data_IF_639553076004
#
_entry.id   IF_639553076004
#
_cell.length_a   1.000
_cell.length_b   1.000
_cell.length_c   1.000
_cell.angle_alpha   90.00
_cell.angle_beta   90.00
_cell.angle_gamma   90.00
#
_symmetry.space_group_name_H-M   'P 1'
#
loop_
_entity.id
_entity.type
_entity.pdbx_description
1 polymer ?
#
# COMPACT_ATOMS: atom_id res chain seq x y z
N UNK A 1 -1.01 -4.47 -12.15
CA UNK A 1 0.21 -5.41 -11.55
C UNK A 1 1.44 -4.48 -12.09
N UNK A 2 2.48 -4.37 -10.79
CA UNK A 2 3.43 -3.63 -11.05
C UNK A 2 4.85 -4.78 -10.54
N UNK A 3 5.92 -4.76 -11.34
CA UNK A 3 7.11 -5.08 -11.07
C UNK A 3 7.86 -4.77 -9.53
N UNK A 4 8.03 -5.57 -8.49
CA UNK A 4 8.58 -5.26 -7.09
C UNK A 4 9.98 -5.03 -7.45
N UNK A 5 9.96 -3.67 -6.66
CA UNK A 5 11.00 -2.95 -6.59
C UNK A 5 12.30 -3.40 -5.75
N UNK A 6 11.76 -4.08 -4.71
CA UNK A 6 12.84 -4.28 -3.52
C UNK A 6 12.45 -6.26 -3.63
N UNK A 7 13.01 -6.81 -4.68
CA UNK A 7 13.20 -8.62 -4.27
C UNK A 7 14.42 -9.00 -4.56
N UNK A 8 14.98 -9.74 -4.66
CA UNK A 8 16.37 -10.67 -4.54
C UNK A 8 15.87 -12.00 -5.55
N UNK A 9 16.59 -12.64 -6.28
CA UNK A 9 16.33 -13.45 -7.49
C UNK A 9 16.85 -14.56 -6.98
N UNK A 10 16.68 -15.54 -6.31
CA UNK A 10 17.59 -16.71 -5.82
C UNK A 10 17.08 -17.97 -6.57
N UNK A 11 17.95 -19.41 -6.46
CA UNK A 11 17.96 -19.81 -7.21
C UNK A 11 16.39 -20.93 -7.79
N UNK A 12 16.26 -21.99 -8.53
CA UNK A 12 15.29 -22.34 -8.83
C UNK A 12 13.55 -21.57 -8.68
N UNK A 13 13.99 -20.33 -9.73
CA UNK A 13 13.15 -19.14 -10.16
C UNK A 13 12.59 -18.48 -8.73
N UNK A 14 12.81 -19.03 -7.35
CA UNK A 14 12.52 -18.10 -6.25
C UNK A 14 12.80 -17.13 -6.41
N UNK A 15 11.75 -16.17 -5.60
CA UNK A 15 12.30 -14.79 -5.04
C UNK A 15 12.00 -14.58 -3.54
N UNK A 16 13.39 -13.26 -2.89
CA UNK A 16 12.97 -13.13 -1.69
C UNK A 16 12.28 -11.37 -1.78
N UNK A 17 10.83 -11.26 -0.96
CA UNK A 17 10.55 -9.88 -0.90
C UNK A 17 11.08 -9.21 0.13
N UNK A 18 11.76 -8.14 -0.55
CA UNK A 18 12.46 -7.56 0.51
C UNK A 18 12.29 -5.70 1.22
N UNK A 19 10.73 -5.97 1.38
CA UNK A 19 10.02 -5.06 1.86
C UNK A 19 9.17 -4.81 2.77
N UNK A 20 8.73 -5.99 3.69
CA UNK A 20 8.96 -5.84 5.07
C UNK A 20 9.68 -7.07 5.83
N UNK A 21 10.01 -7.02 7.15
CA UNK A 21 10.55 -7.64 7.74
C UNK A 21 10.34 -9.35 7.60
N UNK A 22 9.40 -9.27 7.01
CA UNK A 22 9.09 -11.49 6.55
C UNK A 22 10.03 -12.27 6.07
N UNK A 23 10.80 -11.15 5.12
CA UNK A 23 11.41 -11.16 4.04
C UNK A 23 11.38 -12.58 2.99
N UNK A 24 9.47 -12.77 2.76
CA UNK A 24 9.19 -13.81 2.47
C UNK A 24 9.95 -14.25 1.07
N UNK A 25 10.29 -15.81 0.94
CA UNK A 25 10.93 -16.57 0.18
C UNK A 25 9.63 -17.03 -0.93
N UNK A 26 9.69 -16.41 -1.83
CA UNK A 26 8.35 -16.80 -2.66
C UNK A 26 8.64 -18.09 -3.82
N UNK A 27 8.33 -19.06 -3.85
CA UNK A 27 8.00 -20.28 -4.87
C UNK A 27 7.67 -19.73 -6.46
N UNK A 28 8.01 -20.28 -7.34
CA UNK A 28 7.01 -19.77 -8.60
C UNK A 28 5.50 -20.10 -8.50
N UNK A 29 4.72 -19.07 -8.75
CA UNK A 29 3.11 -19.10 -8.84
C UNK A 29 2.55 -18.67 -7.49
N UNK A 30 3.47 -18.35 -6.48
CA UNK A 30 2.96 -18.58 -4.96
C UNK A 30 3.01 -16.64 -4.24
N UNK A 31 2.33 -16.67 -3.31
CA UNK A 31 2.47 -15.38 -3.04
C UNK A 31 2.86 -14.98 -1.49
N UNK A 32 3.98 -14.17 -1.29
CA UNK A 32 4.02 -13.96 0.21
C UNK A 32 2.67 -13.62 1.33
N UNK A 33 2.96 -13.54 2.40
CA UNK A 33 1.90 -13.91 3.93
C UNK A 33 0.85 -12.82 3.10
N UNK A 34 1.60 -11.26 2.64
CA UNK A 34 0.47 -10.72 2.69
C UNK A 34 -0.60 -10.80 1.24
N UNK A 35 -0.24 -11.64 0.55
CA UNK A 35 -1.09 -12.06 -0.07
C UNK A 35 -0.94 -11.53 -1.27
N UNK A 36 -0.54 -10.59 -1.76
CA UNK A 36 -0.11 -8.96 -2.75
C UNK A 36 1.20 -9.14 -3.75
N UNK A 37 2.15 -9.93 -3.11
CA UNK A 37 3.36 -10.28 -3.76
C UNK A 37 3.42 -11.27 -4.42
N UNK A 38 3.39 -11.87 -5.46
CA UNK A 38 3.35 -13.04 -6.16
C UNK A 38 4.30 -12.99 -7.07
N UNK A 39 4.95 -14.56 -6.85
CA UNK A 39 6.22 -14.36 -7.88
C UNK A 39 6.17 -15.42 -9.63
N UNK A 40 6.21 -14.81 -10.37
CA UNK A 40 5.59 -15.07 -11.77
C UNK A 40 7.14 -16.04 -12.36
N UNK A 41 6.73 -16.10 -12.49
CA UNK A 41 8.82 -17.16 -13.05
C UNK A 41 9.85 -16.97 -12.93
N UNK A 42 9.80 -16.29 -11.57
CA UNK A 42 11.45 -16.31 -10.66
C UNK A 42 11.08 -14.42 -10.83
N UNK A 43 10.16 -13.70 -11.31
CA UNK A 43 10.01 -12.08 -10.95
C UNK A 43 8.67 -12.57 -10.04
N UNK A 44 9.12 -11.10 -9.07
CA UNK A 44 8.17 -10.07 -8.13
C UNK A 44 7.10 -9.72 -8.74
N UNK A 45 5.92 -9.94 -8.56
CA UNK A 45 4.91 -8.26 -8.56
C UNK A 45 4.16 -8.22 -7.98
N UNK A 46 4.09 -6.79 -7.29
CA UNK A 46 2.50 -6.35 -7.08
C UNK A 46 1.17 -6.39 -7.70
N UNK A 47 0.24 -7.37 -6.90
CA UNK A 47 -0.64 -7.14 -7.73
C UNK A 47 -2.17 -6.39 -7.58
N UNK A 48 -1.98 -5.90 -6.34
CA UNK A 48 -2.91 -4.63 -6.41
C UNK A 48 -2.31 -3.39 -6.81
N UNK A 49 -1.32 -3.01 -7.29
CA UNK A 49 -0.92 -2.02 -8.10
C UNK A 49 -1.86 -0.69 -8.54
N UNK A 50 -2.39 0.15 -8.46
CA UNK A 50 -3.42 1.24 -8.67
C UNK A 50 -4.57 0.35 -8.33
N UNK A 51 -4.97 -0.73 -7.65
CA UNK A 51 -6.72 -1.11 -7.02
C UNK A 51 -6.56 -0.37 -5.44
N UNK A 52 -7.62 0.49 -5.44
CA UNK A 52 -8.26 0.46 -4.14
C UNK A 52 -9.06 0.07 -3.84
N UNK A 53 -8.79 -0.24 -2.53
CA UNK A 53 -10.22 -0.99 -1.65
C UNK A 53 -11.45 -0.30 -1.38
N UNK A 54 -10.87 1.10 -0.52
CA UNK A 54 -11.45 2.19 0.29
C UNK A 54 -10.62 3.76 -0.26
N UNK A 55 -11.49 4.54 -0.51
CA UNK A 55 -11.39 6.04 -0.44
C UNK A 55 -12.11 6.85 0.61
N UNK A 56 -11.79 8.09 1.01
CA UNK A 56 -12.73 8.99 1.65
C UNK A 56 -11.99 10.11 2.48
N UNK A 57 -12.45 11.26 2.40
CA UNK A 57 -11.70 12.61 3.02
C UNK A 57 -12.20 12.35 4.77
N UNK A 58 -11.24 12.71 5.03
CA UNK A 58 -11.05 12.59 6.92
C UNK A 58 -10.23 13.92 6.95
N UNK A 59 -10.62 14.35 8.38
CA UNK A 59 -9.77 14.77 9.10
C UNK A 59 -8.55 14.41 9.83
N UNK A 60 -7.32 15.35 9.38
CA UNK A 60 -6.28 14.85 9.74
C UNK A 60 -6.06 14.11 10.90
N UNK A 61 -6.62 14.48 12.07
CA UNK A 61 -7.10 14.10 13.18
C UNK A 61 -7.29 12.48 13.49
N UNK A 62 -8.23 12.48 12.59
CA UNK A 62 -8.60 10.87 12.85
C UNK A 62 -7.58 9.50 12.50
N UNK A 63 -6.10 10.33 11.90
CA UNK A 63 -5.53 9.44 12.22
C UNK A 63 -4.10 9.79 13.10
N UNK A 64 -4.80 10.43 14.50
CA UNK A 64 -4.72 10.83 15.90
C UNK A 64 -3.20 11.54 15.53
N UNK A 65 -3.62 12.44 14.69
CA UNK A 65 -2.22 13.84 14.05
C UNK A 65 -2.70 15.08 14.22
N UNK A 66 -2.99 15.36 15.74
CA UNK A 66 -3.18 16.78 15.81
C UNK A 66 -2.27 17.83 16.35
N UNK A 67 -1.23 17.95 15.99
CA UNK A 67 -0.06 18.87 15.94
C UNK A 67 0.50 18.69 14.65
N UNK A 68 0.08 17.93 13.63
CA UNK A 68 0.29 17.86 12.21
C UNK A 68 -0.72 18.01 11.30
N UNK A 69 -0.45 19.51 10.43
CA UNK A 69 -1.53 20.29 9.96
C UNK A 69 -3.14 20.32 10.23
N UNK A 70 -3.38 20.95 11.61
CA UNK A 70 -4.53 20.59 12.68
C UNK A 70 -5.90 21.72 11.53
N UNK A 71 -6.71 20.63 11.84
CA UNK A 71 -7.91 21.28 11.13
C UNK A 71 -7.46 20.99 9.30
N UNK A 72 -6.45 20.40 8.79
CA UNK A 72 -6.55 19.83 7.63
C UNK A 72 -7.30 18.50 7.14
N UNK A 73 -7.73 18.32 6.08
CA UNK A 73 -8.42 17.53 5.13
C UNK A 73 -7.13 16.43 4.79
N UNK A 74 -7.29 15.06 4.89
CA UNK A 74 -6.78 14.51 4.07
C UNK A 74 -7.13 13.36 3.17
N UNK A 75 -6.74 12.75 1.62
CA UNK A 75 -7.34 11.78 1.09
C UNK A 75 -7.08 10.90 1.57
N UNK A 76 -8.09 10.28 2.54
CA UNK A 76 -7.22 8.57 2.67
C UNK A 76 -7.84 7.43 2.38
N UNK A 77 -6.82 6.65 1.52
CA UNK A 77 -6.63 5.59 0.76
C UNK A 77 -6.47 4.28 1.27
N UNK A 78 -6.99 2.98 0.87
CA UNK A 78 -6.87 1.82 1.23
C UNK A 78 -6.42 1.15 -0.09
N UNK A 79 -5.66 -0.33 0.14
CA UNK A 79 -5.84 -1.35 -0.81
C UNK A 79 -6.33 -2.25 -0.12
N UNK A 80 -5.79 -3.69 -0.66
CA UNK A 80 -6.13 -5.15 0.07
C UNK A 80 -5.14 -5.73 0.29
N UNK A 81 -5.15 -6.97 1.33
CA UNK A 81 -3.94 -7.17 2.37
C UNK A 81 -3.18 -6.76 3.06
N UNK A 82 -2.59 -7.35 3.63
CA UNK A 82 -1.91 -6.91 5.45
C UNK A 82 -0.84 -8.11 5.18
N UNK A 83 0.60 -7.52 5.64
CA UNK A 83 1.70 -8.53 6.25
C UNK A 83 0.94 -8.65 7.89
N UNK A 84 0.05 -8.09 8.52
CA UNK A 84 -0.68 -9.15 9.80
C UNK A 84 -1.94 -9.61 9.66
N UNK A 85 -2.12 -10.72 10.44
CA UNK A 85 -3.40 -11.20 10.26
C UNK A 85 -3.84 -10.75 11.95
N UNK A 86 -4.01 -9.65 12.42
CA UNK A 86 -4.16 -9.09 13.69
C UNK A 86 -6.14 -9.64 14.15
N UNK A 87 -5.97 -10.16 14.74
CA UNK A 87 -7.06 -10.85 15.68
C UNK A 87 -8.67 -9.92 15.80
N UNK A 88 -8.45 -8.70 15.97
CA UNK A 88 -9.23 -7.36 16.16
C UNK A 88 -8.78 -6.43 15.59
N UNK A 89 -8.70 -6.95 13.93
CA UNK A 89 -8.35 -5.99 13.16
C UNK A 89 -9.89 -5.62 12.02
N UNK A 90 -10.03 -3.70 12.72
CA UNK A 90 -11.07 -3.06 12.21
C UNK A 90 -11.78 -3.86 11.10
N UNK A 91 -10.32 -3.38 10.06
CA UNK A 91 -10.33 -3.74 8.26
C UNK A 91 -10.28 -5.07 7.85
N UNK A 92 -10.80 -6.29 8.86
CA UNK A 92 -10.50 -7.38 8.36
C UNK A 92 -11.11 -7.98 6.86
N UNK A 93 -12.05 -7.71 6.46
CA UNK A 93 -12.62 -7.40 4.73
C UNK A 93 -11.73 -7.20 4.04
N UNK A 94 -10.74 -6.21 4.31
CA UNK A 94 -9.66 -5.85 3.38
C UNK A 94 -8.49 -6.33 3.54
N UNK A 95 -8.11 -6.57 4.88
CA UNK A 95 -6.62 -6.62 5.18
C UNK A 95 -6.49 -8.51 5.13
N UNK A 96 -7.59 -9.78 5.01
CA UNK A 96 -7.69 -10.30 5.25
C UNK A 96 -8.03 -11.97 4.36
N UNK A 97 -8.87 -10.89 3.50
CA UNK A 97 -9.67 -11.33 1.89
C UNK A 97 -8.17 -11.92 1.23
N UNK A 98 -8.45 -13.05 0.31
CA UNK A 98 -7.51 -13.53 -0.70
C UNK A 98 -8.09 -12.51 -1.82
N UNK A 99 -7.24 -11.85 -2.10
CA UNK A 99 -7.21 -11.20 -3.15
C UNK A 99 -7.76 -11.41 -4.39
N UNK A 100 -7.48 -12.68 -5.34
CA UNK A 100 -8.20 -13.60 -6.02
C UNK A 100 -10.11 -13.09 -6.47
N UNK A 101 -10.91 -12.82 -5.36
CA UNK A 101 -12.09 -13.05 -5.39
C UNK A 101 -12.33 -11.41 -4.91
N UNK A 102 -12.12 -10.53 -4.60
CA UNK A 102 -11.88 -9.38 -4.54
C UNK A 102 -11.81 -8.51 -5.74
N UNK A 103 -10.87 -8.72 -6.59
CA UNK A 103 -10.27 -8.11 -7.85
C UNK A 103 -11.61 -7.86 -8.53
N UNK A 104 -12.72 -8.26 -9.07
CA UNK A 104 -13.65 -8.18 -9.87
C UNK A 104 -14.23 -6.80 -9.52
N UNK A 105 -14.47 -5.75 -8.26
CA UNK A 105 -14.83 -5.18 -8.32
C UNK A 105 -14.00 -3.90 -7.69
N UNK A 106 -13.09 -4.03 -7.40
CA UNK A 106 -12.08 -2.72 -7.53
C UNK A 106 -11.88 -1.73 -8.44
N UNK A 107 -11.65 -0.26 -7.64
CA UNK A 107 -11.70 0.70 -8.26
C UNK A 107 -10.46 0.60 -8.71
N UNK A 108 -9.79 0.86 -9.75
CA UNK A 108 -8.92 1.14 -10.54
C UNK A 108 -8.75 3.00 -9.94
N UNK A 109 -7.42 3.15 -9.75
CA UNK A 109 -7.12 4.47 -9.00
C UNK A 109 -5.48 4.89 -9.58
N UNK A 110 -5.22 5.27 -10.41
CA UNK A 110 -3.64 5.62 -11.11
C UNK A 110 -3.04 7.14 -9.85
N UNK A 111 -2.07 6.63 -9.74
CA UNK A 111 -1.36 7.53 -9.09
C UNK A 111 -1.48 9.15 -9.28
N UNK A 112 -1.47 9.26 -10.24
CA UNK A 112 -2.15 10.73 -11.06
C UNK A 112 -3.64 11.25 -10.53
N UNK A 113 -4.26 10.48 -10.16
CA UNK A 113 -5.77 10.24 -10.01
C UNK A 113 -6.03 10.45 -8.17
N UNK A 114 -5.27 9.65 -7.73
CA UNK A 114 -5.11 10.01 -6.30
C UNK A 114 -4.76 11.08 -5.96
N UNK A 115 -3.70 11.82 -6.76
CA UNK A 115 -3.41 13.51 -6.27
C UNK A 115 -4.57 14.29 -6.69
N UNK A 116 -5.13 14.09 -8.33
CA UNK A 116 -6.47 14.92 -9.08
C UNK A 116 -7.46 14.95 -7.70
N UNK A 117 -7.88 13.89 -6.93
CA UNK A 117 -8.58 13.46 -6.18
C UNK A 117 -8.70 14.23 -5.14
N UNK A 118 -7.39 14.38 -4.51
CA UNK A 118 -6.87 15.25 -2.99
C UNK A 118 -7.18 16.58 -3.22
N UNK A 119 -6.79 17.21 -4.23
CA UNK A 119 -7.07 18.56 -4.87
C UNK A 119 -8.46 19.11 -5.00
N UNK A 120 -9.12 18.07 -5.72
CA UNK A 120 -10.89 18.44 -5.99
C UNK A 120 -11.32 18.04 -4.90
N UNK A 121 -11.44 17.42 -3.58
CA UNK A 121 -11.62 17.74 -2.52
C UNK A 121 -11.34 18.04 -1.40
N UNK A 122 -10.07 19.39 -1.75
CA UNK A 122 -9.67 20.61 -0.73
C UNK A 122 -8.99 19.69 -0.12
N UNK A 123 -8.38 18.13 -0.04
CA UNK A 123 -7.13 18.15 1.35
C UNK A 123 -6.24 18.68 0.51
N UNK A 124 -5.73 18.84 2.26
CA UNK A 124 -3.88 19.37 2.16
C UNK A 124 -2.72 17.77 1.91
N UNK A 125 -2.82 16.50 2.11
CA UNK A 125 -2.79 15.80 1.82
C UNK A 125 -3.44 14.33 1.72
N UNK A 126 -2.42 13.51 1.69
CA UNK A 126 -2.76 11.91 1.40
C UNK A 126 -2.61 11.07 2.19
N UNK A 127 -3.35 10.11 2.84
CA UNK A 127 -3.16 9.13 3.74
C UNK A 127 -3.28 7.51 3.45
N UNK A 128 -2.57 7.30 3.46
CA UNK A 128 -2.33 5.26 3.36
C UNK A 128 -2.56 4.63 4.51
N UNK A 129 -4.11 4.14 4.26
CA UNK A 129 -4.27 4.09 5.87
C UNK A 129 -5.19 2.95 5.48
N UNK A 130 -6.21 2.15 6.25
CA UNK A 130 -7.13 1.15 6.14
C UNK A 130 -6.76 -0.48 6.67
N UNK A 131 -5.37 -1.14 5.87
CA UNK A 131 -4.70 -1.92 5.37
C UNK A 131 -3.62 -1.40 6.11
N UNK A 132 -2.26 -2.33 5.81
CA UNK A 132 -0.49 -1.82 5.70
C UNK A 132 -0.40 -0.99 4.63
N UNK A 133 -0.15 0.03 4.54
CA UNK A 133 0.34 0.67 3.07
C UNK A 133 1.82 0.05 2.48
N UNK A 134 2.58 -0.94 3.34
CA UNK A 134 3.98 -1.21 2.81
C UNK A 134 3.40 -2.42 1.61
N UNK A 135 2.18 -3.38 1.58
CA UNK A 135 1.84 -4.11 0.59
C UNK A 135 1.47 -3.69 -0.61
N UNK A 136 1.46 -2.84 -1.04
CA UNK A 136 1.32 -2.06 -1.99
C UNK A 136 2.20 -0.69 -2.34
N UNK A 137 3.83 -0.98 -2.01
CA UNK A 137 4.77 0.05 -1.45
C UNK A 137 5.09 0.99 -3.09
N UNK A 138 4.88 -0.11 -4.13
CA UNK A 138 5.14 0.26 -5.52
C UNK A 138 4.26 1.68 -5.87
N UNK A 139 3.12 1.43 -5.52
CA UNK A 139 1.93 2.19 -5.96
C UNK A 139 2.16 3.86 -4.67
N UNK A 140 2.11 3.08 -3.54
CA UNK A 140 1.92 4.83 -2.41
C UNK A 140 3.23 5.18 -2.69
N UNK A 141 4.88 4.93 -3.13
CA UNK A 141 5.77 5.67 -3.60
C UNK A 141 5.76 6.61 -4.53
N UNK A 142 5.21 5.89 -5.70
CA UNK A 142 4.74 6.60 -7.10
C UNK A 142 3.82 7.54 -6.58
N UNK A 143 2.64 7.60 -5.92
CA UNK A 143 1.80 8.28 -5.95
C UNK A 143 2.25 9.77 -4.49
N UNK A 144 3.01 9.05 -3.56
CA UNK A 144 3.79 9.84 -2.95
C UNK A 144 4.83 11.13 -3.56
N UNK A 145 5.28 10.75 -4.43
CA UNK A 145 6.12 11.69 -5.13
C UNK A 145 5.36 12.53 -5.76
N UNK A 146 4.36 12.23 -6.53
CA UNK A 146 3.82 13.33 -7.32
C UNK A 146 2.74 14.20 -6.01
N UNK A 147 2.36 13.57 -4.91
CA UNK A 147 2.03 14.61 -4.32
C UNK A 147 2.47 15.44 -3.31
N UNK A 148 3.76 15.23 -2.94
CA UNK A 148 4.85 15.99 -3.14
C UNK A 148 5.43 17.24 -4.00
N UNK A 149 5.26 16.84 -5.06
CA UNK A 149 5.45 17.76 -6.29
C UNK A 149 3.89 18.57 -6.27
N UNK A 150 3.02 18.04 -5.66
CA UNK A 150 1.85 19.31 -6.04
C UNK A 150 1.64 19.45 -4.50
N UNK A 151 2.31 19.76 -3.54
CA UNK A 151 2.29 20.86 -2.56
C UNK A 151 1.49 19.94 -1.32
N UNK A 152 1.35 18.69 -1.54
CA UNK A 152 0.53 18.05 -0.73
C UNK A 152 1.41 17.39 0.18
N UNK A 153 0.78 17.48 1.98
CA UNK A 153 2.15 16.03 2.68
C UNK A 153 1.28 14.43 2.85
N UNK A 154 2.02 13.68 3.01
CA UNK A 154 1.78 12.65 2.75
C UNK A 154 1.57 11.70 4.14
N UNK A 155 1.16 10.67 4.45
CA UNK A 155 1.16 10.20 5.69
C UNK A 155 1.07 8.74 5.39
N UNK A 156 1.63 8.00 6.12
CA UNK A 156 1.78 6.50 6.59
C UNK A 156 1.08 6.31 7.84
N UNK A 157 -0.01 5.00 7.66
CA UNK A 157 -0.79 4.77 8.91
C UNK A 157 -0.30 3.21 8.61
N UNK A 158 0.73 2.88 9.47
CA UNK A 158 1.60 1.25 9.03
C UNK A 158 1.76 0.98 10.93
N UNK A 159 1.41 -0.57 10.59
CA UNK A 159 2.57 -0.60 11.56
C UNK A 159 3.66 -1.21 11.88
N UNK A 160 4.76 -0.07 10.74
CA UNK A 160 6.18 -0.18 11.11
C UNK A 160 6.92 -1.35 10.63
N UNK A 161 6.46 -2.17 10.45
CA UNK A 161 6.92 -3.62 9.97
C UNK A 161 7.86 -4.05 8.48
N UNK A 162 8.59 -2.39 8.32
CA UNK A 162 9.15 -1.66 6.97
C UNK A 162 10.59 -2.44 7.18
N UNK A 163 11.27 -3.34 6.24
CA UNK A 163 12.48 -3.20 6.13
C UNK A 163 13.78 -1.82 6.06
N UNK A 164 14.72 -1.61 6.61
CA UNK A 164 15.24 -0.87 6.28
C UNK A 164 16.10 -0.20 4.87
N UNK A 165 15.85 -1.22 4.07
CA UNK A 165 15.92 -0.64 2.42
C UNK A 165 14.43 -0.41 1.73
N UNK A 166 13.36 -0.95 2.47
CA UNK A 166 11.92 0.15 2.58
C UNK A 166 11.79 1.18 2.73
N UNK A 167 12.65 1.44 3.84
CA UNK A 167 12.32 3.24 4.33
C UNK A 167 13.40 3.88 3.73
N UNK A 168 14.70 3.73 3.27
CA UNK A 168 15.65 4.48 2.95
C UNK A 168 14.93 4.83 1.48
N UNK A 169 14.12 3.85 0.26
CA UNK A 169 13.57 4.47 -0.82
C UNK A 169 12.52 5.52 -0.86
#
# INVERSE_FOLDING_TARGET
MREAMLQEKLTEKRTRCNICQWRCVINPGKTGICRVYQNQDGTLYNLNYAHASSIATDPVEKKPLFHFFPGSLALSIGSWGCNFHCQDCQNWEISCEDGAHSWANQRQVLPEDTVEMAKNHHCAGIAWTYNEPSVWFEYTLDSAKLAKKSGLYTVYVTNGFLTPEALDT
#
